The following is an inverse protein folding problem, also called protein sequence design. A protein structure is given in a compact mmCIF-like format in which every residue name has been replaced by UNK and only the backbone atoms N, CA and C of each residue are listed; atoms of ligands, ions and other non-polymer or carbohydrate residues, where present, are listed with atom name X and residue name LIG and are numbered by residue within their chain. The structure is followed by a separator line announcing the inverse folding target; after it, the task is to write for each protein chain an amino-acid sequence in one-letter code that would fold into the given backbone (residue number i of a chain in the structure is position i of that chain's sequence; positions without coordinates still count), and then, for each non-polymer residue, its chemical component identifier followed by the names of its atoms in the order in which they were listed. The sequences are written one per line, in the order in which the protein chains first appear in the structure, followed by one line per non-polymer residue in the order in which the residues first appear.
data_IF_553969054504
#
_entry.id   IF_553969054504
#
_cell.length_a   1.000
_cell.length_b   1.000
_cell.length_c   1.000
_cell.angle_alpha   90.00
_cell.angle_beta   90.00
_cell.angle_gamma   90.00
#
_symmetry.space_group_name_H-M   'P 1'
#
loop_
_entity.id
_entity.type
_entity.pdbx_description
1 polymer ?
#
# COMPACT_ATOMS: atom_id res chain seq x y z
N UNK A 1 6.81 -13.19 -16.75
CA UNK A 1 6.73 -13.49 -15.12
C UNK A 1 6.66 -12.02 -14.41
N UNK A 2 6.22 -11.83 -13.61
CA UNK A 2 5.99 -10.73 -13.07
C UNK A 2 7.31 -10.20 -12.00
N UNK A 3 8.48 -9.67 -12.83
CA UNK A 3 9.52 -9.86 -11.92
C UNK A 3 9.38 -9.11 -10.60
N UNK A 4 9.02 -9.93 -9.70
CA UNK A 4 9.45 -10.06 -7.94
C UNK A 4 10.81 -9.15 -8.19
N UNK A 5 10.92 -8.20 -8.24
CA UNK A 5 12.35 -7.05 -7.70
C UNK A 5 11.80 -7.07 -6.45
N UNK A 6 13.05 -7.98 -5.90
CA UNK A 6 13.04 -8.03 -4.46
C UNK A 6 13.69 -6.04 -3.62
N UNK A 7 12.45 -5.65 -3.84
CA UNK A 7 12.25 -4.35 -3.08
C UNK A 7 12.63 -4.43 -1.79
N UNK A 8 13.54 -3.74 -1.23
CA UNK A 8 13.50 -3.57 0.45
C UNK A 8 12.08 -2.90 0.87
N UNK A 9 10.98 -3.49 0.70
CA UNK A 9 9.44 -2.88 0.72
C UNK A 9 9.80 -2.21 1.88
N UNK A 10 10.03 -0.85 2.20
CA UNK A 10 10.00 0.26 3.04
C UNK A 10 8.56 0.79 3.05
N UNK A 11 7.66 0.35 3.66
CA UNK A 11 6.63 0.87 3.83
C UNK A 11 6.42 1.72 5.04
N UNK A 12 5.74 3.00 4.47
CA UNK A 12 5.47 3.93 4.97
C UNK A 12 3.63 4.63 5.26
N UNK A 13 3.16 4.87 6.24
CA UNK A 13 2.14 5.03 6.22
C UNK A 13 1.06 6.48 6.00
N UNK A 14 0.35 6.18 4.95
CA UNK A 14 -0.04 7.74 4.32
C UNK A 14 -1.45 7.21 4.76
N UNK A 15 -1.80 9.49 5.20
CA UNK A 15 -2.99 9.28 6.07
C UNK A 15 -3.77 9.97 4.60
N UNK A 16 -4.77 9.68 4.57
CA UNK A 16 -5.95 10.96 4.19
C UNK A 16 -6.33 11.79 4.67
N UNK A 17 -5.91 13.14 4.76
CA UNK A 17 -6.04 14.39 5.69
C UNK A 17 -7.99 14.47 4.78
N UNK A 18 -8.34 14.27 4.22
CA UNK A 18 -9.61 14.39 3.27
C UNK A 18 -10.15 13.39 3.01
N UNK A 19 -11.55 13.41 3.64
CA UNK A 19 -12.78 12.49 3.03
C UNK A 19 -12.57 12.08 1.37
N UNK A 20 -12.18 12.41 0.43
CA UNK A 20 -12.36 12.82 -0.44
C UNK A 20 -11.18 11.62 -1.17
N UNK A 21 -10.09 11.19 -0.83
CA UNK A 21 -8.99 10.75 -0.67
C UNK A 21 -9.38 9.28 -0.30
N UNK A 22 -9.52 8.38 -1.06
CA UNK A 22 -9.59 6.56 -0.27
C UNK A 22 -8.59 6.00 -1.33
N UNK A 23 -7.87 5.20 -0.43
CA UNK A 23 -6.88 4.03 -0.81
C UNK A 23 -7.68 2.47 -1.14
N UNK A 24 -7.48 2.28 -2.10
CA UNK A 24 -7.83 0.79 -2.54
C UNK A 24 -6.14 0.13 -2.50
N UNK A 25 -6.25 -1.44 -1.73
CA UNK A 25 -4.85 -2.38 -1.16
C UNK A 25 -4.92 -2.74 -2.64
N UNK A 26 -2.94 -2.81 -3.75
CA UNK A 26 -3.37 -3.22 -4.70
C UNK A 26 -3.03 -4.51 -4.62
N UNK A 27 -2.63 -5.27 -3.54
CA UNK A 27 -2.65 -6.69 -3.71
C UNK A 27 -4.43 -7.69 -3.17
N UNK A 28 -4.86 -7.40 -2.32
CA UNK A 28 -6.50 -7.76 -2.09
C UNK A 28 -7.86 -7.22 -2.76
N UNK A 29 -7.31 -5.73 -3.27
CA UNK A 29 -8.47 -4.60 -3.57
C UNK A 29 -9.26 -4.37 -2.33
N UNK A 30 -9.23 -4.79 -1.07
CA UNK A 30 -9.90 -4.20 -0.33
C UNK A 30 -9.72 -2.84 0.11
N UNK A 31 -11.00 -2.06 0.62
CA UNK A 31 -11.01 -0.51 0.58
C UNK A 31 -12.37 -0.66 0.57
N UNK A 32 -12.87 1.14 0.49
CA UNK A 32 -11.91 2.02 0.71
C UNK A 32 -11.44 2.50 1.98
N UNK A 33 -10.25 2.58 2.20
CA UNK A 33 -9.20 2.98 3.09
C UNK A 33 -8.79 4.51 3.50
N UNK A 34 -8.91 5.21 4.31
CA UNK A 34 -8.30 6.37 4.58
C UNK A 34 -7.18 6.69 4.90
N UNK A 35 -6.60 5.35 5.73
CA UNK A 35 -5.05 5.06 5.52
C UNK A 35 -4.43 3.99 4.91
N UNK A 36 -3.35 4.30 4.23
CA UNK A 36 -2.59 2.85 3.45
C UNK A 36 -1.22 2.92 3.78
N UNK A 37 -1.18 1.66 3.53
CA UNK A 37 0.40 1.91 3.70
C UNK A 37 1.30 1.68 1.76
N UNK A 38 2.45 2.81 1.52
CA UNK A 38 2.72 3.15 0.41
C UNK A 38 4.35 2.37 1.05
N UNK A 39 4.93 1.92 -0.22
CA UNK A 39 6.33 1.39 -0.28
C UNK A 39 7.16 2.62 -0.75
N UNK A 40 7.93 3.53 -0.22
CA UNK A 40 9.11 4.55 -0.77
C UNK A 40 9.89 4.66 -1.99
N UNK A 41 10.08 2.95 -2.30
CA UNK A 41 10.67 2.72 -3.45
C UNK A 41 9.56 2.21 -4.46
N UNK A 42 8.71 1.77 -4.62
CA UNK A 42 8.09 1.07 -4.85
C UNK A 42 7.01 1.47 -5.53
N UNK A 43 6.39 2.62 -4.61
CA UNK A 43 4.90 3.24 -4.44
C UNK A 43 3.61 2.33 -4.78
N UNK A 44 4.22 0.88 -4.08
CA UNK A 44 3.29 -0.06 -4.13
C UNK A 44 2.39 0.46 -2.78
N UNK A 45 0.93 0.56 -3.18
CA UNK A 45 0.22 0.88 -1.69
C UNK A 45 -1.04 -0.51 -1.41
N UNK A 46 -0.73 -0.48 -0.11
CA UNK A 46 -1.03 -2.09 0.46
C UNK A 46 -1.57 -1.75 1.79
N UNK A 47 -3.01 -2.68 2.20
CA UNK A 47 -3.25 -1.86 2.99
C UNK A 47 -2.37 -3.08 4.63
N UNK A 48 -2.61 -2.75 6.10
CA UNK A 48 -1.99 -3.27 7.23
C UNK A 48 -1.97 -5.01 6.96
N UNK A 49 -2.66 -5.81 6.97
CA UNK A 49 -2.62 -6.77 6.97
C UNK A 49 -1.88 -7.43 5.43
N UNK A 50 -1.68 -6.78 4.44
CA UNK A 50 -1.03 -6.82 3.18
C UNK A 50 0.74 -6.79 3.40
N UNK A 51 0.75 -5.54 3.88
CA UNK A 51 2.16 -5.09 4.59
C UNK A 51 2.96 -6.29 4.90
N UNK A 52 2.84 -6.92 5.72
CA UNK A 52 2.96 -7.94 6.90
C UNK A 52 3.51 -9.38 5.68
N UNK A 53 2.61 -9.62 4.22
CA UNK A 53 3.11 -10.52 3.74
C UNK A 53 3.21 -10.26 2.26
N UNK A 54 3.79 -8.99 2.06
CA UNK A 54 4.47 -8.23 0.88
C UNK A 54 6.30 -8.29 1.27
#
# INVERSE_FOLDING_TARGET
MAIQSNCAHSFQVIKSDSTLIVWHCNLCHSGPFYIIYECRYCKLHTCRPCTQGA
#
